data_IF_937129402786
#
_entry.id   IF_937129402786
#
_cell.length_a   1.000
_cell.length_b   1.000
_cell.length_c   1.000
_cell.angle_alpha   90.00
_cell.angle_beta   90.00
_cell.angle_gamma   90.00
#
_symmetry.space_group_name_H-M   'P 1'
#
loop_
_entity.id
_entity.type
_entity.pdbx_description
1 polymer ?
#
# COMPACT_ATOMS: atom_id res chain seq x y z
N UNK A 1 1.68 -14.02 0.50
CA UNK A 1 0.51 -14.48 0.23
C UNK A 1 -0.67 -14.66 1.21
N UNK A 2 -0.67 -14.46 2.67
CA UNK A 2 -1.70 -14.55 3.25
C UNK A 2 -2.98 -13.73 3.33
N UNK A 3 -3.11 -13.08 2.19
CA UNK A 3 -4.38 -12.35 1.92
C UNK A 3 -5.29 -12.17 0.39
N UNK A 4 -4.28 -13.04 -0.03
CA UNK A 4 -5.13 -13.12 -1.59
C UNK A 4 -6.49 -13.84 -1.52
N UNK A 5 -7.09 -13.12 -2.33
CA UNK A 5 -8.74 -13.57 -2.05
C UNK A 5 -9.44 -13.18 -1.19
N UNK A 6 -8.94 -12.03 -0.37
CA UNK A 6 -9.72 -10.77 0.11
C UNK A 6 -10.60 -10.11 -0.25
N UNK A 7 -11.91 -9.88 -0.40
CA UNK A 7 -12.40 -8.85 -1.40
C UNK A 7 -12.12 -7.42 -1.36
N UNK A 8 -12.13 -6.99 -2.62
CA UNK A 8 -12.13 -5.33 -2.07
C UNK A 8 -13.35 -4.74 -1.80
N UNK A 9 -13.07 -3.67 -1.20
CA UNK A 9 -13.57 -2.63 -0.25
C UNK A 9 -13.30 -1.54 -0.51
N UNK A 10 -14.10 -0.64 -0.61
CA UNK A 10 -13.68 0.43 -0.42
C UNK A 10 -13.63 1.13 1.40
N UNK A 11 -12.71 2.09 1.70
CA UNK A 11 -12.40 2.07 2.90
C UNK A 11 -11.75 0.96 3.53
N UNK A 12 -10.98 -0.06 2.86
CA UNK A 12 -11.15 -1.23 3.73
C UNK A 12 -9.90 -2.01 3.82
N UNK A 13 -9.73 -1.81 5.57
CA UNK A 13 -8.34 -2.30 6.29
C UNK A 13 -7.94 -3.35 7.31
N UNK A 14 -8.64 -4.08 6.76
CA UNK A 14 -8.75 -5.73 7.23
C UNK A 14 -8.51 -6.78 6.57
N UNK A 15 -8.28 -7.66 7.04
CA UNK A 15 -8.69 -8.83 6.19
C UNK A 15 -9.84 -9.06 5.71
N UNK A 16 -10.85 -9.44 6.23
CA UNK A 16 -11.97 -9.31 5.67
C UNK A 16 -12.71 -7.99 4.37
N UNK A 17 -11.67 -7.12 3.81
CA UNK A 17 -11.56 -6.23 2.82
C UNK A 17 -10.87 -5.10 2.63
N UNK A 18 -10.07 -5.11 1.93
CA UNK A 18 -9.10 -4.20 1.43
C UNK A 18 -9.76 -3.04 0.65
N UNK A 19 -8.87 -1.64 0.43
CA UNK A 19 -8.95 -0.76 -0.45
C UNK A 19 -7.21 -0.85 -0.72
N UNK A 20 -7.14 -0.26 -1.77
CA UNK A 20 -5.45 -0.40 -2.37
C UNK A 20 -4.58 0.60 -1.12
N UNK A 21 -4.59 1.72 -0.82
CA UNK A 21 -3.69 2.21 0.59
C UNK A 21 -4.45 1.34 2.01
N UNK A 22 -5.27 1.18 2.42
CA UNK A 22 -5.63 0.10 3.55
C UNK A 22 -4.80 -1.06 3.47
N UNK A 23 -4.73 -1.72 2.17
CA UNK A 23 -4.05 -3.25 2.44
C UNK A 23 -2.00 -2.84 2.47
N UNK A 24 -1.55 -2.01 1.77
CA UNK A 24 -0.38 -0.96 1.85
C UNK A 24 0.30 -0.83 3.02
N UNK A 25 -0.75 0.26 3.91
CA UNK A 25 -0.53 0.41 5.19
C UNK A 25 -0.41 -0.52 6.36
N UNK A 26 -1.20 -1.18 6.24
CA UNK A 26 -1.73 -2.29 7.10
C UNK A 26 -0.23 -3.24 6.87
N UNK A 27 -0.05 -3.88 6.15
CA UNK A 27 1.65 -4.38 5.72
C UNK A 27 2.86 -3.65 6.36
N UNK A 28 2.70 -2.67 5.78
CA UNK A 28 4.13 -1.17 5.93
C UNK A 28 4.15 -1.10 7.63
N UNK A 29 2.70 -1.58 8.20
CA UNK A 29 2.49 -1.31 9.63
C UNK A 29 3.15 -2.60 10.82
N UNK A 30 2.93 -3.89 9.99
CA UNK A 30 3.87 -4.77 10.84
C UNK A 30 5.23 -4.85 10.66
N UNK A 31 6.01 -3.72 10.03
CA UNK A 31 7.39 -4.06 9.31
C UNK A 31 7.52 -2.49 10.48
N UNK A 32 6.75 -1.87 11.33
CA UNK A 32 7.20 -0.70 11.56
C UNK A 32 7.20 0.83 11.03
N UNK A 33 6.36 0.77 9.82
CA UNK A 33 6.27 1.39 9.07
C UNK A 33 5.17 2.16 8.79
N UNK A 34 5.27 3.48 9.55
CA UNK A 34 3.54 4.36 8.89
C UNK A 34 3.32 4.98 8.09
N UNK A 35 2.24 4.28 7.38
CA UNK A 35 1.52 5.28 5.96
C UNK A 35 0.19 5.66 6.10
N UNK A 36 0.04 6.97 5.82
CA UNK A 36 -1.16 7.29 6.06
C UNK A 36 -2.16 6.99 5.62
N UNK A 37 -3.57 7.41 5.55
CA UNK A 37 -4.80 6.77 4.97
C UNK A 37 -5.20 7.17 3.69
N UNK A 38 -4.15 7.83 2.41
CA UNK A 38 -4.60 8.52 1.61
C UNK A 38 -3.68 7.95 0.47
N UNK A 39 -4.05 7.36 -1.11
CA UNK A 39 -2.94 7.19 -1.09
C UNK A 39 -1.85 7.70 -1.73
N UNK A 40 -2.29 9.43 -1.99
CA UNK A 40 -0.68 10.44 -1.67
C UNK A 40 -0.40 10.36 -0.56
N UNK A 41 -0.26 9.94 0.43
CA UNK A 41 0.50 9.41 1.63
C UNK A 41 1.60 8.59 1.37
N UNK A 42 1.91 7.87 0.76
CA UNK A 42 3.30 7.18 -0.23
C UNK A 42 3.81 8.08 -0.46
N UNK A 43 4.20 9.13 -1.64
CA UNK A 43 4.95 9.99 -2.00
C UNK A 43 5.51 10.64 -0.57
N UNK A 44 4.93 10.87 0.99
CA UNK A 44 5.76 11.29 1.44
C UNK A 44 6.50 10.44 2.70
N UNK A 45 6.73 9.30 2.64
CA UNK A 45 7.47 8.17 3.38
C UNK A 45 8.12 7.63 2.75
N UNK A 46 9.54 7.49 3.00
CA UNK A 46 10.94 6.58 2.27
C UNK A 46 11.15 7.57 1.33
N UNK A 47 11.78 6.25 0.04
CA UNK A 47 12.72 7.28 -0.74
C UNK A 47 11.94 6.61 -2.24
N UNK A 48 11.81 7.77 -3.02
CA UNK A 48 11.57 7.89 -4.41
C UNK A 48 11.88 6.85 -5.23
N UNK A 49 11.83 5.68 -5.83
CA UNK A 49 12.69 4.96 -6.47
C UNK A 49 12.24 5.02 -7.78
N UNK A 50 12.95 5.62 -9.33
CA UNK A 50 12.64 5.50 -10.40
C UNK A 50 12.05 4.08 -10.94
N UNK A 51 11.05 3.92 -11.78
CA UNK A 51 10.31 2.98 -12.10
C UNK A 51 11.39 1.56 -12.64
N UNK A 52 12.26 2.34 -13.88
CA UNK A 52 13.22 1.04 -13.91
C UNK A 52 14.16 0.36 -12.72
N UNK A 53 13.96 0.93 -11.33
CA UNK A 53 15.34 0.78 -10.27
C UNK A 53 14.06 -0.33 -9.49
N UNK A 54 12.52 -0.31 -9.98
CA UNK A 54 11.98 -0.83 -8.94
C UNK A 54 12.02 -2.30 -8.45
N UNK A 55 12.00 -2.76 -7.15
CA UNK A 55 12.90 -3.83 -6.75
C UNK A 55 11.11 -4.48 -6.21
N UNK A 56 10.97 -5.73 -5.92
CA UNK A 56 10.69 -6.27 -4.87
C UNK A 56 10.35 -5.87 -3.25
N UNK A 57 9.67 -5.16 -2.76
CA UNK A 57 9.01 -4.62 -1.97
C UNK A 57 8.56 -3.16 -2.02
N UNK A 58 9.03 -2.08 -3.15
CA UNK A 58 8.85 -0.93 -3.26
C UNK A 58 7.42 -1.06 -3.42
N UNK A 59 6.95 0.49 -3.35
CA UNK A 59 5.39 0.73 -3.23
C UNK A 59 5.34 1.34 -4.69
N UNK A 60 4.11 0.82 -5.78
CA UNK A 60 4.18 1.56 -7.04
C UNK A 60 2.95 2.77 -6.83
N UNK A 61 3.15 3.52 -7.36
CA UNK A 61 1.81 4.77 -7.32
C UNK A 61 1.75 5.61 -8.75
N UNK A 62 0.37 5.51 -9.18
CA UNK A 62 -0.03 6.36 -9.85
C UNK A 62 -1.42 7.22 -9.27
N UNK A 63 -1.77 8.50 -9.88
CA UNK A 63 -3.24 9.02 -9.39
C UNK A 63 -4.34 7.88 -9.19
N UNK A 64 -4.60 8.10 -7.82
CA UNK A 64 -5.94 6.92 -7.74
C UNK A 64 -5.74 6.01 -7.04
N UNK A 65 -4.39 5.22 -7.17
CA UNK A 65 -4.16 3.86 -6.60
C UNK A 65 -2.77 3.98 -5.78
N UNK A 66 -2.86 2.23 -5.28
CA UNK A 66 -1.54 1.93 -4.50
C UNK A 66 -1.38 0.59 -4.33
N UNK A 67 -0.14 0.08 -4.67
CA UNK A 67 0.13 -1.55 -4.71
C UNK A 67 1.39 -1.60 -4.05
#
# INVERSE_FOLDING_TARGET
>A
MSYIGSPYRYAGTTPAGWDCIGFVRYVYAQLGVSIGGYTTSVLSVGRQVSYSEAQAGDILYWPGHVA
#
